data_IF_181112801902
#
_entry.id   IF_181112801902
#
_cell.length_a   1.000
_cell.length_b   1.000
_cell.length_c   1.000
_cell.angle_alpha   90.00
_cell.angle_beta   90.00
_cell.angle_gamma   90.00
#
_symmetry.space_group_name_H-M   'P 1'
#
loop_
_entity.id
_entity.type
_entity.pdbx_description
1 polymer ?
#
# COMPACT_ATOMS: atom_id res chain seq x y z
N UNK A 1 -20.17 22.01 -11.35
CA UNK A 1 -19.02 22.30 -10.10
C UNK A 1 -18.90 21.95 -9.41
N UNK A 2 -20.39 21.99 -8.08
CA UNK A 2 -20.18 21.37 -6.89
C UNK A 2 -19.54 19.84 -7.00
N UNK A 3 -19.90 19.16 -7.60
CA UNK A 3 -19.14 17.59 -7.27
C UNK A 3 -17.83 17.55 -7.35
N UNK A 4 -17.18 18.08 -8.21
CA UNK A 4 -15.35 18.17 -8.36
C UNK A 4 -14.80 19.06 -7.03
N UNK A 5 -15.20 20.08 -6.35
CA UNK A 5 -14.94 20.37 -4.78
C UNK A 5 -15.02 19.49 -4.39
N UNK A 6 -16.31 19.27 -3.96
CA UNK A 6 -16.92 17.83 -2.83
C UNK A 6 -15.95 16.56 -2.77
N UNK A 7 -15.80 16.25 -3.87
CA UNK A 7 -14.45 14.69 -4.06
C UNK A 7 -13.02 15.36 -3.71
N UNK A 8 -12.41 16.54 -3.96
CA UNK A 8 -11.30 16.96 -3.65
C UNK A 8 -11.05 16.80 -2.31
N UNK A 9 -12.13 18.12 -1.61
CA UNK A 9 -12.15 17.98 -0.05
C UNK A 9 -12.43 16.10 0.69
N UNK A 10 -13.27 15.30 -0.19
CA UNK A 10 -13.49 13.89 0.66
C UNK A 10 -12.06 13.16 0.83
N UNK A 11 -11.50 13.18 -0.62
CA UNK A 11 -9.75 12.90 -0.53
C UNK A 11 -8.81 13.17 0.49
N UNK A 12 -8.92 14.82 0.30
CA UNK A 12 -7.74 15.07 1.21
C UNK A 12 -7.88 15.19 2.70
N UNK A 13 -9.28 14.57 3.45
CA UNK A 13 -9.55 14.59 4.59
C UNK A 13 -9.09 13.62 4.78
N UNK A 14 -9.99 12.30 3.99
CA UNK A 14 -9.15 10.82 3.88
C UNK A 14 -7.84 10.39 4.29
N UNK A 15 -6.78 11.03 3.14
CA UNK A 15 -5.79 11.37 2.80
C UNK A 15 -5.02 11.81 4.67
N UNK A 16 -5.89 12.94 5.40
CA UNK A 16 -5.05 13.39 6.06
C UNK A 16 -5.27 12.63 7.46
N UNK A 17 -6.39 12.07 7.44
CA UNK A 17 -6.44 11.00 8.84
C UNK A 17 -5.87 9.96 8.84
N UNK A 18 -5.48 9.17 7.39
CA UNK A 18 -4.34 8.57 7.34
C UNK A 18 -2.47 8.41 7.73
N UNK A 19 -2.48 9.80 7.52
CA UNK A 19 -0.92 10.45 7.57
C UNK A 19 -0.37 10.84 9.20
N UNK A 20 -1.56 11.90 9.99
CA UNK A 20 -2.05 12.34 11.19
C UNK A 20 -1.95 11.51 12.40
N UNK A 21 -0.54 11.77 13.36
CA UNK A 21 0.05 10.91 14.03
C UNK A 21 0.01 9.85 14.03
N UNK A 22 0.58 9.43 12.74
CA UNK A 22 0.87 7.81 12.11
C UNK A 22 2.26 7.33 12.94
N UNK A 23 3.31 8.43 13.56
CA UNK A 23 4.69 7.64 14.31
C UNK A 23 3.84 7.49 15.79
N UNK A 24 2.29 7.88 16.08
CA UNK A 24 2.07 8.02 17.25
C UNK A 24 0.86 6.66 17.31
N UNK A 25 -0.07 6.86 16.70
CA UNK A 25 -1.16 6.10 16.67
C UNK A 25 -1.26 5.21 15.06
N UNK A 26 -1.24 3.69 15.36
CA UNK A 26 -1.59 2.66 16.76
C UNK A 26 0.01 2.79 17.25
N UNK A 27 -0.20 2.46 18.83
CA UNK A 27 0.62 2.89 19.88
C UNK A 27 1.38 1.40 20.19
N UNK A 28 2.63 1.42 19.82
CA UNK A 28 3.72 0.68 19.72
C UNK A 28 3.69 0.42 18.17
N UNK A 29 5.56 -0.40 17.99
CA UNK A 29 4.86 -1.34 16.54
C UNK A 29 4.29 -2.79 16.93
N UNK A 30 3.91 -3.42 16.18
CA UNK A 30 3.83 -4.73 15.69
C UNK A 30 5.04 -5.61 15.60
N UNK A 31 4.99 -6.61 16.16
CA UNK A 31 6.65 -7.44 15.64
C UNK A 31 7.05 -7.58 14.58
N UNK A 32 5.85 -8.03 13.58
CA UNK A 32 6.18 -7.83 12.45
C UNK A 32 6.36 -6.62 11.47
N UNK A 33 5.79 -5.41 11.75
CA UNK A 33 6.37 -4.10 11.58
C UNK A 33 8.03 -3.97 12.16
N UNK A 34 8.23 -3.83 13.16
CA UNK A 34 9.33 -4.25 13.67
C UNK A 34 10.61 -5.12 12.99
N UNK A 35 9.88 -6.50 12.85
CA UNK A 35 10.70 -7.61 11.89
C UNK A 35 10.98 -6.80 10.40
N UNK A 36 10.33 -6.39 9.68
CA UNK A 36 10.40 -6.03 8.37
C UNK A 36 10.83 -4.74 8.23
N UNK A 37 11.04 -3.65 9.26
CA UNK A 37 11.96 -2.87 9.25
C UNK A 37 12.94 -2.86 9.52
N UNK A 38 13.40 -3.86 10.35
CA UNK A 38 15.07 -4.09 11.02
C UNK A 38 15.65 -4.96 9.66
N UNK A 39 14.57 -5.36 8.71
CA UNK A 39 15.09 -6.44 7.33
C UNK A 39 15.57 -4.97 6.39
N UNK A 40 14.93 -4.40 6.40
CA UNK A 40 14.97 -3.05 5.32
C UNK A 40 15.93 -1.96 5.76
N UNK A 41 16.24 -1.94 7.34
CA UNK A 41 17.72 -1.17 7.43
C UNK A 41 18.66 -1.97 7.65
N UNK A 42 18.94 -3.46 7.91
CA UNK A 42 19.89 -3.97 7.31
C UNK A 42 20.32 -4.22 5.79
N UNK A 43 19.47 -4.37 4.93
CA UNK A 43 19.66 -4.32 3.87
C UNK A 43 20.30 -2.92 3.08
N UNK A 44 19.49 -1.63 4.00
CA UNK A 44 20.13 -0.77 3.35
C UNK A 44 21.94 -0.03 4.07
N UNK A 45 22.01 -0.38 5.13
CA UNK A 45 23.39 -0.52 5.32
C UNK A 45 24.13 -1.73 5.12
N UNK A 46 24.08 -2.79 5.16
CA UNK A 46 25.52 -3.81 4.81
C UNK A 46 24.98 -4.44 3.33
N UNK A 47 23.45 -4.38 2.26
CA UNK A 47 23.32 -5.15 1.58
C UNK A 47 22.82 -6.78 1.85
N UNK A 48 22.53 -7.09 2.94
CA UNK A 48 22.24 -8.37 3.44
C UNK A 48 20.99 -8.28 4.31
N UNK A 49 20.13 -9.58 4.54
CA UNK A 49 19.01 -9.62 5.91
C UNK A 49 19.97 -9.88 6.83
N UNK A 50 18.99 -10.24 8.02
CA UNK A 50 19.79 -10.68 9.41
C UNK A 50 20.18 -12.06 9.49
N UNK A 51 20.00 -12.94 7.99
CA UNK A 51 20.66 -14.16 8.14
C UNK A 51 21.83 -14.22 7.18
N UNK A 52 22.12 -13.05 6.64
CA UNK A 52 23.63 -12.70 5.96
C UNK A 52 23.00 -12.77 4.14
N UNK A 53 21.49 -13.09 3.99
CA UNK A 53 21.66 -13.32 2.57
C UNK A 53 21.93 -11.75 1.82
N UNK A 54 22.10 -11.88 0.76
CA UNK A 54 22.37 -10.86 -0.21
C UNK A 54 21.33 -10.64 -1.31
N UNK A 55 20.12 -9.00 -0.93
CA UNK A 55 18.92 -8.79 -1.53
C UNK A 55 18.20 -10.34 -1.44
N UNK A 56 17.92 -10.65 -0.62
CA UNK A 56 16.73 -11.88 -0.72
C UNK A 56 15.26 -11.67 -1.47
N UNK A 57 15.07 -12.40 -2.25
CA UNK A 57 13.66 -12.38 -2.80
C UNK A 57 12.49 -12.64 -1.46
N UNK A 58 13.05 -13.89 -0.59
CA UNK A 58 11.99 -13.95 0.64
C UNK A 58 12.97 -13.78 1.80
N UNK A 59 12.35 -13.22 3.62
CA UNK A 59 13.13 -13.74 4.25
C UNK A 59 12.72 -14.83 5.21
N UNK A 60 13.64 -15.17 6.14
CA UNK A 60 13.52 -16.79 6.62
C UNK A 60 13.14 -15.91 8.29
N UNK A 61 11.72 -16.13 8.09
CA UNK A 61 11.78 -15.27 9.58
C UNK A 61 10.37 -16.41 10.39
N UNK A 62 11.13 -16.13 11.84
CA UNK A 62 9.59 -17.12 12.94
C UNK A 62 9.54 -18.77 11.94
N UNK A 63 10.48 -19.21 11.79
CA UNK A 63 10.69 -20.91 11.10
C UNK A 63 9.33 -20.80 9.81
N UNK A 64 9.27 -19.38 9.20
CA UNK A 64 8.25 -19.81 8.28
C UNK A 64 8.84 -18.55 6.62
N UNK A 65 8.41 -18.06 5.81
CA UNK A 65 8.91 -17.64 5.33
C UNK A 65 7.94 -15.63 5.25
N UNK A 66 8.51 -14.89 5.35
CA UNK A 66 8.14 -13.12 5.37
C UNK A 66 8.72 -12.48 3.99
N UNK A 67 7.36 -11.91 3.61
CA UNK A 67 7.89 -12.00 2.18
C UNK A 67 8.23 -10.07 2.25
N UNK A 68 8.93 -9.60 0.95
CA UNK A 68 10.08 -8.66 1.07
C UNK A 68 9.70 -7.30 0.65
N UNK A 69 8.15 -7.26 -0.44
CA UNK A 69 8.28 -6.18 -1.12
C UNK A 69 7.77 -5.05 -0.05
N UNK A 70 7.68 -5.26 0.93
CA UNK A 70 7.20 -3.93 1.81
C UNK A 70 8.50 -3.73 2.38
N UNK A 71 8.97 -4.11 2.93
CA UNK A 71 10.75 -3.97 3.36
C UNK A 71 11.36 -3.12 2.13
N UNK A 72 11.54 -3.57 1.50
CA UNK A 72 12.12 -2.76 0.13
C UNK A 72 11.37 -1.44 -0.32
N UNK A 73 10.06 -1.54 0.20
CA UNK A 73 9.52 -0.21 0.01
C UNK A 73 9.75 0.77 1.04
N UNK A 74 9.80 0.11 2.17
CA UNK A 74 11.00 1.22 3.34
C UNK A 74 12.29 1.50 2.95
N UNK A 75 13.18 1.03 2.29
CA UNK A 75 14.27 1.44 2.51
C UNK A 75 14.14 3.14 1.74
N UNK A 76 13.91 3.71 1.00
CA UNK A 76 13.89 5.37 0.49
C UNK A 76 13.19 5.81 1.91
N UNK A 77 12.71 5.42 2.79
CA UNK A 77 12.17 6.30 3.71
C UNK A 77 12.90 6.08 4.70
N UNK A 78 13.51 4.71 5.32
CA UNK A 78 14.43 5.05 6.15
C UNK A 78 15.58 5.68 6.01
N UNK A 79 15.87 5.84 4.74
CA UNK A 79 17.23 6.66 4.23
C UNK A 79 17.32 8.02 4.23
N UNK A 80 16.04 8.58 4.50
CA UNK A 80 15.56 9.70 4.59
C UNK A 80 15.33 10.34 6.61
N UNK A 81 14.56 9.31 6.68
CA UNK A 81 13.95 10.00 8.02
C UNK A 81 14.87 8.55 9.24
N UNK A 82 15.15 8.29 8.91
CA UNK A 82 16.15 7.28 9.58
C UNK A 82 15.41 6.04 10.40
N UNK A 83 15.76 5.31 10.75
CA UNK A 83 14.59 3.92 11.57
C UNK A 83 13.78 4.35 12.74
N UNK A 84 12.70 4.46 12.27
CA UNK A 84 11.91 5.14 13.12
C UNK A 84 10.05 4.75 12.78
N UNK A 85 9.02 5.05 13.61
CA UNK A 85 7.55 4.74 13.06
C UNK A 85 6.88 5.32 12.18
N UNK A 86 7.48 6.48 12.17
CA UNK A 86 7.05 7.64 10.81
C UNK A 86 7.36 7.00 9.47
N UNK A 87 8.92 6.47 9.39
CA UNK A 87 9.90 5.24 8.37
C UNK A 87 9.30 4.24 7.91
N UNK A 88 8.79 3.66 8.67
CA UNK A 88 7.82 2.16 8.60
C UNK A 88 6.32 2.44 8.58
N UNK A 89 5.83 2.98 8.79
CA UNK A 89 4.43 3.04 8.30
C UNK A 89 3.97 4.31 7.35
N UNK A 90 4.63 5.50 6.80
CA UNK A 90 4.33 6.13 6.28
C UNK A 90 4.69 6.27 4.68
N UNK A 91 5.12 4.33 4.17
CA UNK A 91 4.67 3.63 2.84
C UNK A 91 3.48 3.37 2.93
N UNK A 92 3.03 2.71 3.73
CA UNK A 92 1.78 2.14 3.67
C UNK A 92 0.58 3.20 3.46
N UNK A 93 0.54 4.06 4.85
CA UNK A 93 -0.41 5.49 4.28
C UNK A 93 -0.63 6.22 2.93
N UNK A 94 0.83 6.27 2.19
CA UNK A 94 0.90 6.53 0.85
C UNK A 94 0.13 5.73 0.06
N UNK A 95 0.29 4.28 0.09
CA UNK A 95 -0.10 3.64 -0.64
C UNK A 95 -1.77 3.70 -0.79
N UNK A 96 -2.45 3.48 0.59
CA UNK A 96 -3.49 4.13 1.13
C UNK A 96 -4.11 4.89 0.74
N UNK A 97 -3.50 6.27 0.51
CA UNK A 97 -4.10 7.68 -0.10
C UNK A 97 -4.11 7.45 -1.38
N UNK A 98 -3.11 6.75 -1.96
CA UNK A 98 -3.27 6.11 -3.77
C UNK A 98 -4.18 5.35 -4.10
N UNK A 99 -4.70 4.45 -3.43
CA UNK A 99 -5.82 3.77 -3.56
C UNK A 99 -7.42 4.42 -3.11
N UNK A 100 -7.63 5.31 -2.48
CA UNK A 100 -8.32 5.65 -2.30
C UNK A 100 -8.57 6.74 -3.88
N UNK A 101 -7.74 7.23 -4.60
CA UNK A 101 -7.98 7.78 -6.03
C UNK A 101 -8.08 6.72 -6.48
N UNK A 102 -7.62 5.61 -6.47
CA UNK A 102 -7.44 4.15 -7.70
C UNK A 102 -8.91 3.65 -7.44
N UNK A 103 -9.81 3.60 -6.61
CA UNK A 103 -11.17 3.28 -5.80
C UNK A 103 -12.15 4.21 -6.75
N UNK A 104 -11.27 5.53 -6.46
CA UNK A 104 -12.99 6.50 -7.07
C UNK A 104 -13.19 6.82 -8.58
N UNK A 105 -11.91 6.46 -8.90
CA UNK A 105 -11.60 6.31 -10.37
C UNK A 105 -12.38 4.88 -11.53
N UNK A 106 -12.00 4.08 -10.31
CA UNK A 106 -12.77 2.86 -10.75
C UNK A 106 -13.52 2.69 -10.72
N UNK A 107 -14.94 3.46 -9.34
CA UNK A 107 -16.17 3.73 -9.24
C UNK A 107 -16.78 4.79 -10.01
N UNK A 108 -16.16 5.58 -10.64
CA UNK A 108 -16.55 6.39 -11.67
C UNK A 108 -16.30 5.94 -12.64
N UNK A 109 -15.56 5.38 -12.98
CA UNK A 109 -15.96 4.46 -14.68
C UNK A 109 -16.68 3.43 -14.99
N UNK A 110 -17.14 2.55 -13.59
CA UNK A 110 -18.14 1.71 -13.61
C UNK A 110 -19.64 2.17 -13.25
N UNK A 111 -19.72 3.67 -12.49
CA UNK A 111 -20.96 3.84 -11.92
C UNK A 111 -21.57 5.10 -12.45
N UNK A 112 -20.26 5.75 -13.08
CA UNK A 112 -20.69 7.22 -12.93
C UNK A 112 -20.50 7.91 -11.57
N UNK A 113 -20.57 9.27 -12.14
CA UNK A 113 -19.87 10.47 -11.09
C UNK A 113 -20.64 10.80 -9.84
N UNK A 114 -22.21 10.64 -9.35
CA UNK A 114 -22.68 11.14 -8.16
C UNK A 114 -22.36 9.59 -7.83
N UNK A 115 -22.35 8.71 -8.05
CA UNK A 115 -22.43 7.26 -7.18
C UNK A 115 -21.07 6.95 -6.50
N UNK A 116 -19.71 7.27 -7.45
CA UNK A 116 -18.47 7.22 -6.64
C UNK A 116 -18.66 7.97 -5.86
N UNK A 117 -18.84 9.37 -5.87
CA UNK A 117 -18.31 10.54 -4.53
C UNK A 117 -18.77 9.23 -3.11
N UNK A 118 -20.27 8.25 -3.52
CA UNK A 118 -20.99 7.95 -2.34
C UNK A 118 -19.79 6.73 -1.89
N UNK A 119 -19.52 5.68 -2.66
CA UNK A 119 -18.68 5.15 -2.76
C UNK A 119 -17.23 5.30 -2.27
N UNK A 120 -16.55 6.10 -2.90
CA UNK A 120 -15.38 6.61 -2.45
C UNK A 120 -15.66 7.07 -0.61
N UNK A 121 -16.86 8.11 -0.29
CA UNK A 121 -16.93 8.38 0.79
C UNK A 121 -17.01 6.74 2.31
N UNK A 122 -17.87 5.85 1.64
CA UNK A 122 -17.53 4.60 2.60
C UNK A 122 -16.27 3.97 2.55
N UNK A 123 -15.59 3.84 1.36
CA UNK A 123 -14.35 3.14 1.47
C UNK A 123 -13.41 4.50 2.27
N UNK A 124 -13.62 5.43 2.38
CA UNK A 124 -12.72 6.52 3.07
C UNK A 124 -12.54 6.07 4.96
N UNK A 125 -13.71 5.93 5.28
CA UNK A 125 -14.43 6.03 6.78
C UNK A 125 -14.31 4.31 6.81
N UNK A 126 -14.22 3.40 5.85
CA UNK A 126 -14.37 1.63 6.31
C UNK A 126 -13.00 1.61 7.00
N UNK A 127 -13.74 0.75 8.52
CA UNK A 127 -12.68 0.87 9.49
C UNK A 127 -11.56 0.30 9.19
N UNK A 128 -11.47 -1.33 8.31
CA UNK A 128 -10.49 -1.93 8.05
C UNK A 128 -9.65 -1.11 7.28
N UNK A 129 -10.29 -0.68 6.28
CA UNK A 129 -8.96 -0.11 4.80
C UNK A 129 -8.29 1.02 5.88
N UNK A 130 -8.69 1.56 6.90
CA UNK A 130 -8.40 2.95 7.69
C UNK A 130 -7.03 2.40 7.91
N UNK A 131 -7.66 1.46 8.94
CA UNK A 131 -6.59 0.89 10.10
C UNK A 131 -5.14 0.24 9.52
N UNK A 132 -5.65 -0.90 8.20
CA UNK A 132 -4.62 -1.43 7.29
C UNK A 132 -3.65 -0.35 7.10
N UNK A 133 -4.14 0.59 6.76
CA UNK A 133 -3.59 2.00 5.54
C UNK A 133 -2.72 2.95 6.94
N UNK A 134 -2.25 2.62 8.39
CA UNK A 134 -1.97 2.95 9.26
C UNK A 134 -0.88 2.26 10.05
N UNK A 135 -0.60 0.72 9.43
CA UNK A 135 0.24 -0.56 10.18
C UNK A 135 1.00 -0.85 8.47
N UNK A 136 2.48 -0.71 8.83
CA UNK A 136 3.01 -1.31 8.52
C UNK A 136 3.47 -2.39 8.37
N UNK A 137 2.56 -3.40 7.54
CA UNK A 137 2.34 -4.94 7.59
C UNK A 137 2.36 -5.24 6.06
N UNK A 138 3.45 -5.87 5.79
CA UNK A 138 3.87 -6.82 4.05
C UNK A 138 1.88 -7.32 3.94
N UNK A 139 1.16 -7.95 4.90
CA UNK A 139 -0.21 -8.25 4.30
C UNK A 139 -1.08 -7.15 4.19
N UNK A 140 -0.92 -5.85 4.47
CA UNK A 140 -1.87 -5.05 3.95
C UNK A 140 -1.86 -4.29 2.73
N UNK A 141 -0.49 -4.52 1.89
CA UNK A 141 -0.20 -3.95 0.80
C UNK A 141 -0.77 -5.03 -0.07
N UNK A 142 -1.06 -5.87 -0.26
CA UNK A 142 -1.60 -7.23 -1.26
C UNK A 142 -3.05 -6.32 -1.60
N UNK A 143 -4.48 -6.56 -0.98
CA UNK A 143 -5.67 -5.80 -1.59
C UNK A 143 -5.23 -4.35 -1.87
N UNK A 144 -4.36 -3.21 -1.97
CA UNK A 144 -4.32 -2.42 -2.47
C UNK A 144 -4.03 -2.49 -4.05
N UNK A 145 -2.46 -3.30 -4.05
CA UNK A 145 -2.11 -4.07 -5.14
C UNK A 145 -2.88 -4.65 -6.12
N UNK A 146 -4.18 -5.81 -5.63
CA UNK A 146 -5.12 -6.15 -6.51
C UNK A 146 -6.12 -5.40 -6.81
N UNK A 147 -6.34 -4.34 -6.47
CA UNK A 147 -7.20 -3.00 -6.54
C UNK A 147 -6.66 -2.17 -7.67
N UNK A 148 -5.64 -1.79 -7.89
CA UNK A 148 -4.65 -1.15 -8.99
C UNK A 148 -4.88 -2.06 -10.19
N UNK A 149 -4.28 -3.58 -9.93
CA UNK A 149 -3.98 -4.38 -10.91
C UNK A 149 -5.74 -4.43 -11.76
N UNK A 150 -7.12 -4.64 -10.74
CA UNK A 150 -8.12 -5.01 -11.14
C UNK A 150 -8.55 -3.17 -12.22
N UNK A 151 -8.40 -2.06 -11.39
CA UNK A 151 -8.89 -1.12 -12.13
C UNK A 151 -7.71 -0.95 -13.89
N UNK A 152 -6.87 -0.94 -13.73
CA UNK A 152 -5.70 -1.34 -15.08
C UNK A 152 -6.11 -1.96 -15.93
N UNK A 153 -6.39 -3.20 -15.24
CA UNK A 153 -6.82 -4.63 -16.44
C UNK A 153 -8.28 -3.82 -16.74
N UNK A 154 -9.15 -3.32 -15.97
CA UNK A 154 -10.42 -2.80 -16.39
C UNK A 154 -10.22 -1.57 -17.17
N UNK A 155 -9.57 -0.64 -17.30
CA UNK A 155 -9.30 0.77 -18.14
C UNK A 155 -8.32 0.07 -19.88
N UNK A 156 -7.54 -0.80 -19.81
CA UNK A 156 -7.12 -1.69 -20.49
C UNK A 156 -7.99 -2.14 -21.15
N UNK A 157 -8.89 -3.19 -20.70
CA UNK A 157 -10.07 -3.85 -21.55
C UNK A 157 -11.16 -2.86 -22.19
N UNK A 158 -11.72 -1.50 -21.74
CA UNK A 158 -12.23 -0.56 -22.19
C UNK A 158 -12.00 0.33 -23.49
N UNK A 159 -10.55 0.71 -23.18
CA UNK A 159 -9.94 1.50 -23.91
C UNK A 159 -9.41 0.59 -25.03
N UNK A 160 -9.37 -0.56 -25.07
CA UNK A 160 -8.56 -1.26 -25.82
C UNK A 160 -7.43 -0.98 -25.97
N UNK A 161 -6.14 -1.11 -25.04
CA UNK A 161 -5.19 -0.46 -24.57
C UNK A 161 -4.54 -1.44 -23.96
N UNK A 162 -3.31 -2.16 -24.85
CA UNK A 162 -2.57 -3.00 -24.32
C UNK A 162 -1.75 -2.76 -23.26
N UNK A 163 -1.20 -1.23 -23.09
CA UNK A 163 -0.19 -0.99 -22.00
C UNK A 163 -0.81 -1.30 -20.65
N UNK A 164 -2.01 -0.80 -20.34
CA UNK A 164 -3.06 -0.82 -19.09
C UNK A 164 -2.88 -2.54 -18.99
N UNK A 165 -2.86 -3.71 -19.96
CA UNK A 165 -3.38 -5.15 -19.69
C UNK A 165 -1.91 -5.39 -19.34
N UNK A 166 -0.82 -5.06 -19.76
CA UNK A 166 0.63 -5.27 -19.58
C UNK A 166 0.65 -4.75 -18.19
N UNK A 167 0.78 -3.56 -17.68
CA UNK A 167 0.98 -2.76 -16.37
C UNK A 167 0.27 -3.62 -15.19
N UNK A 168 -1.42 -4.13 -15.53
CA UNK A 168 -2.25 -5.11 -14.45
C UNK A 168 -1.53 -6.31 -14.48
N UNK A 169 -0.75 -6.99 -15.04
CA UNK A 169 0.01 -8.11 -15.45
C UNK A 169 0.88 -7.70 -14.29
N UNK A 170 1.66 -6.85 -14.71
CA UNK A 170 2.70 -6.38 -14.05
C UNK A 170 2.31 -6.08 -12.39
N UNK A 171 1.71 -5.29 -12.15
CA UNK A 171 0.75 -5.26 -10.70
C UNK A 171 0.46 -6.24 -10.20
N UNK A 172 -0.06 -7.25 -10.60
CA UNK A 172 -0.43 -9.13 -10.45
C UNK A 172 1.02 -9.92 -10.04
N UNK A 173 1.91 -9.56 -10.64
CA UNK A 173 3.04 -10.24 -10.70
C UNK A 173 4.02 -9.59 -9.43
N UNK A 174 4.05 -8.45 -9.14
CA UNK A 174 4.15 -7.92 -7.92
C UNK A 174 3.74 -8.30 -6.40
N UNK A 175 2.31 -8.30 -7.00
CA UNK A 175 1.34 -8.38 -5.35
C UNK A 175 1.69 -10.04 -5.33
N UNK A 176 2.46 -11.02 -5.62
CA UNK A 176 2.70 -12.19 -5.13
C UNK A 176 3.64 -12.21 -4.31
N UNK A 177 4.65 -11.19 -4.23
CA UNK A 177 5.60 -10.98 -3.62
C UNK A 177 5.49 -9.84 -2.01
N UNK A 178 4.22 -9.73 -1.76
CA UNK A 178 3.60 -8.62 -1.07
C UNK A 178 3.30 -9.59 0.58
N UNK A 179 2.43 -10.87 0.22
CA UNK A 179 2.14 -11.68 1.50
C UNK A 179 1.84 -13.33 0.60
N UNK A 180 2.16 -14.36 1.64
CA UNK A 180 2.36 -15.63 1.21
C UNK A 180 0.35 -16.30 0.73
N UNK A 181 -0.37 -15.95 1.05
CA UNK A 181 -1.77 -16.24 0.67
C UNK A 181 -1.42 -15.93 -0.97
N UNK A 182 -1.14 -15.13 -1.63
CA UNK A 182 -0.65 -15.02 -2.74
C UNK A 182 -0.82 -15.88 -3.88
N UNK A 183 -0.21 -16.56 -4.15
CA UNK A 183 -0.17 -17.95 -4.32
C UNK A 183 -1.27 -19.37 -4.38
#
# INVERSE_FOLDING_TARGET
KNNFFNMEYAKNSASFIRIIFIDKYPIGLNQDEASSAYEAWSILNFGIDRNGQSFPVQFISWGSGQNVLYSYLMIPFISIFGLNTLSIRLPMALIGCISLVVFYYFMKSTFGNKKSVLFLFIFAIFPWHLMKSRWGLESNIFPDLILWALFTMYVGIQNKNNWFMVLSGIIFGISTYSYGTSY
#
